data_IF_781250702376
#
_entry.id   IF_781250702376
#
_cell.length_a   1.000
_cell.length_b   1.000
_cell.length_c   1.000
_cell.angle_alpha   90.00
_cell.angle_beta   90.00
_cell.angle_gamma   90.00
#
_symmetry.space_group_name_H-M   'P 1'
#
loop_
_entity.id
_entity.type
_entity.pdbx_description
1 polymer ?
#
# COMPACT_ATOMS: atom_id res chain seq x y z
N UNK A 1 -5.89 12.15 1.32
CA UNK A 1 -6.78 11.25 2.14
C UNK A 1 -5.74 11.50 3.29
N UNK A 2 -6.48 11.61 4.68
CA UNK A 2 -5.33 11.70 6.11
C UNK A 2 -5.63 9.95 6.50
N UNK A 3 -4.65 9.17 6.33
CA UNK A 3 -4.40 7.83 6.79
C UNK A 3 -4.77 7.82 8.02
N UNK A 4 -4.43 8.86 8.87
CA UNK A 4 -4.46 8.83 10.39
C UNK A 4 -6.25 8.14 10.83
N UNK A 5 -7.07 8.71 10.21
CA UNK A 5 -8.57 8.33 10.17
C UNK A 5 -9.28 6.89 10.21
N UNK A 6 -8.14 6.09 9.00
CA UNK A 6 -9.05 5.09 8.55
C UNK A 6 -7.93 3.65 9.22
N UNK A 7 -6.66 3.90 10.00
CA UNK A 7 -6.29 3.27 10.69
C UNK A 7 -6.50 2.73 12.46
N UNK A 8 -7.61 3.43 12.47
CA UNK A 8 -8.06 3.68 14.23
C UNK A 8 -9.03 2.75 14.90
N UNK A 9 -9.45 1.80 13.49
CA UNK A 9 -10.50 0.56 13.91
C UNK A 9 -9.86 -0.92 14.98
N UNK A 10 -8.60 -0.81 14.60
CA UNK A 10 -7.87 -1.87 15.40
C UNK A 10 -6.36 -1.69 16.51
N UNK A 11 -5.85 -0.45 16.38
CA UNK A 11 -4.82 -0.08 17.11
C UNK A 11 -5.30 1.07 17.98
N UNK A 12 -5.97 1.13 19.07
CA UNK A 12 -6.03 2.49 20.31
C UNK A 12 -5.12 2.68 20.70
N UNK A 13 -4.11 1.84 20.43
CA UNK A 13 -2.31 2.18 21.37
C UNK A 13 -1.73 3.24 20.63
N UNK A 14 -1.74 3.57 19.38
CA UNK A 14 -0.67 4.41 18.74
C UNK A 14 -1.60 5.70 18.11
N UNK A 15 -1.08 6.40 19.62
CA UNK A 15 -1.51 7.68 19.89
C UNK A 15 -0.62 9.16 19.90
N UNK A 16 0.72 7.83 19.44
CA UNK A 16 1.55 8.96 18.86
C UNK A 16 3.01 8.66 17.96
N UNK A 17 3.01 9.25 16.48
CA UNK A 17 3.61 9.74 15.19
C UNK A 17 3.14 10.39 14.90
N UNK A 18 3.63 11.64 16.11
CA UNK A 18 4.17 12.92 15.44
C UNK A 18 5.71 13.42 15.90
N UNK A 19 5.89 12.55 17.24
CA UNK A 19 7.43 12.33 17.52
C UNK A 19 8.28 10.97 17.02
N UNK A 20 9.55 11.01 16.67
CA UNK A 20 10.57 10.43 17.02
C UNK A 20 10.42 9.36 17.62
N UNK A 21 10.48 7.97 17.63
CA UNK A 21 10.59 7.18 19.22
C UNK A 21 11.87 7.54 19.69
N UNK A 22 11.35 7.71 20.92
CA UNK A 22 12.74 8.27 21.70
C UNK A 22 13.58 7.48 22.44
N UNK A 23 14.15 6.51 21.39
CA UNK A 23 14.73 4.56 21.17
C UNK A 23 15.96 5.13 20.03
N UNK A 24 15.58 6.29 19.39
CA UNK A 24 16.31 6.19 17.87
C UNK A 24 15.87 5.12 17.20
N UNK A 25 14.77 4.42 17.37
CA UNK A 25 14.28 3.82 16.22
C UNK A 25 13.94 4.02 15.06
N UNK A 26 14.31 3.85 14.01
CA UNK A 26 13.78 4.73 12.40
C UNK A 26 12.46 4.01 11.44
N UNK A 27 11.33 4.29 11.41
CA UNK A 27 10.28 4.52 10.86
C UNK A 27 9.97 5.12 9.67
N UNK A 28 9.32 4.24 8.92
CA UNK A 28 8.34 5.33 7.64
C UNK A 28 7.06 5.80 8.25
N UNK A 29 6.38 6.87 7.69
CA UNK A 29 5.94 7.76 8.60
C UNK A 29 4.58 7.29 7.92
N UNK A 30 2.90 7.01 8.39
CA UNK A 30 2.20 6.91 7.64
C UNK A 30 1.79 7.47 6.55
N UNK A 31 0.99 6.83 5.64
CA UNK A 31 1.56 7.16 4.16
C UNK A 31 0.34 7.33 2.88
N UNK A 32 -0.20 7.76 2.24
CA UNK A 32 -1.28 7.76 0.86
C UNK A 32 -0.46 7.01 -0.18
N UNK A 33 -0.84 6.07 -0.87
CA UNK A 33 0.49 5.89 -2.22
C UNK A 33 -0.54 6.14 -3.28
N UNK A 34 -1.37 7.30 -3.01
CA UNK A 34 -2.62 7.59 -4.17
C UNK A 34 -3.89 6.40 -3.76
N UNK A 35 -3.32 4.98 -3.54
CA UNK A 35 -4.56 4.01 -3.93
C UNK A 35 -4.58 3.77 -2.48
N UNK A 36 -3.74 3.56 -1.57
CA UNK A 36 -4.06 2.83 -0.32
C UNK A 36 -3.18 3.75 0.83
N UNK A 37 -3.91 3.67 2.31
CA UNK A 37 -3.49 3.87 3.53
C UNK A 37 -2.34 3.54 4.07
N UNK A 38 -1.06 3.43 4.19
CA UNK A 38 -0.02 2.60 5.12
C UNK A 38 0.21 3.01 6.05
N UNK A 39 0.14 2.31 7.14
CA UNK A 39 0.14 2.37 8.41
C UNK A 39 1.87 2.96 8.63
N UNK A 40 2.52 3.61 9.79
CA UNK A 40 3.79 3.72 9.87
C UNK A 40 4.52 2.38 10.81
N UNK A 41 5.33 2.06 9.57
CA UNK A 41 6.18 0.97 9.67
C UNK A 41 7.30 0.74 10.23
N UNK A 42 8.82 -0.14 10.97
CA UNK A 42 9.13 0.07 11.19
C UNK A 42 10.90 0.13 10.48
N UNK A 43 11.39 0.64 10.27
CA UNK A 43 12.65 0.79 8.85
C UNK A 43 13.22 -0.49 8.97
N UNK A 44 13.66 -1.23 8.12
CA UNK A 44 13.98 -2.43 8.18
C UNK A 44 12.85 -3.26 7.83
N UNK A 45 11.74 -3.27 7.72
CA UNK A 45 10.53 -4.14 7.74
C UNK A 45 9.69 -3.92 6.53
N UNK A 46 8.81 -4.65 6.21
CA UNK A 46 7.58 -5.12 5.57
C UNK A 46 6.06 -5.13 5.79
N UNK A 47 5.22 -4.24 5.50
CA UNK A 47 3.88 -4.27 5.83
C UNK A 47 3.77 -5.35 4.68
N UNK A 48 2.13 -5.79 5.48
CA UNK A 48 1.54 -6.71 3.82
C UNK A 48 -0.30 -6.37 4.60
N UNK A 49 -0.66 -5.77 3.38
CA UNK A 49 -1.95 -5.15 3.38
C UNK A 49 -3.21 -6.41 2.36
N UNK A 50 -4.50 -6.03 2.36
CA UNK A 50 -5.20 -7.03 1.82
C UNK A 50 -5.12 -6.06 0.35
N UNK A 51 -4.90 -6.72 -0.67
CA UNK A 51 -5.51 -5.86 -2.10
C UNK A 51 -6.74 -5.01 -2.31
N UNK A 52 -6.81 -3.39 -2.55
CA UNK A 52 -8.19 -2.86 -2.53
C UNK A 52 -9.25 -2.95 -3.05
N UNK A 53 -10.58 -3.11 -2.36
CA UNK A 53 -11.91 -3.80 -3.25
C UNK A 53 -12.10 -2.67 -4.08
N UNK A 54 -11.11 -2.58 -4.66
CA UNK A 54 -11.50 -1.76 -6.43
C UNK A 54 -11.87 -2.61 -7.93
N UNK A 55 -12.74 -2.14 -8.75
CA UNK A 55 -13.04 -2.96 -9.46
C UNK A 55 -11.85 -3.36 -10.36
N UNK A 56 -11.88 -4.65 -10.66
CA UNK A 56 -10.56 -5.88 -11.68
C UNK A 56 -9.38 -5.91 -10.64
N UNK A 57 -9.85 -5.82 -9.02
CA UNK A 57 -8.22 -5.43 -8.19
C UNK A 57 -9.42 -7.19 -7.37
N UNK A 58 -8.36 -8.32 -6.84
CA UNK A 58 -8.93 -9.51 -6.09
C UNK A 58 -8.83 -8.96 -4.78
N UNK A 59 -9.45 -8.83 -3.88
CA UNK A 59 -9.25 -8.00 -2.64
C UNK A 59 -8.63 -9.55 -1.43
N UNK A 60 -8.52 -10.62 -1.66
CA UNK A 60 -8.43 -11.99 -1.29
C UNK A 60 -6.67 -12.09 -1.33
N UNK A 61 -6.24 -11.11 -2.10
CA UNK A 61 -4.29 -11.19 -2.05
C UNK A 61 -3.68 -10.08 -1.72
N UNK A 62 -2.68 -10.21 -0.95
CA UNK A 62 -2.55 -9.52 -0.22
C UNK A 62 -1.11 -8.34 -1.14
N UNK A 63 -0.93 -7.33 -0.07
CA UNK A 63 0.30 -6.51 -1.06
C UNK A 63 1.00 -5.97 -0.79
N UNK A 64 2.45 -6.00 -0.31
CA UNK A 64 3.33 -5.47 0.00
C UNK A 64 4.15 -4.26 -0.16
N UNK A 65 4.35 -3.62 1.02
CA UNK A 65 5.39 -2.37 1.07
C UNK A 65 6.35 -2.42 2.11
N UNK A 66 7.64 -1.79 1.40
CA UNK A 66 8.39 -2.17 2.30
C UNK A 66 9.16 -0.79 2.78
N UNK A 67 9.50 -0.65 4.27
CA UNK A 67 10.26 0.21 4.91
C UNK A 67 11.71 0.07 4.93
N UNK A 68 12.23 0.87 4.23
CA UNK A 68 14.05 0.69 4.30
C UNK A 68 14.59 1.17 5.31
N UNK A 69 15.67 0.31 6.12
CA UNK A 69 16.29 0.68 6.88
C UNK A 69 17.26 2.05 7.25
N UNK A 70 16.87 3.22 6.45
CA UNK A 70 16.88 4.57 6.57
C UNK A 70 15.43 4.99 7.27
N UNK A 71 14.40 4.54 7.30
CA UNK A 71 13.15 5.42 7.80
C UNK A 71 12.40 5.78 6.47
N UNK A 72 12.58 4.98 5.52
CA UNK A 72 12.38 5.64 3.98
C UNK A 72 11.39 4.85 3.56
N UNK A 73 10.32 5.14 2.62
CA UNK A 73 9.33 4.00 1.55
C UNK A 73 10.28 3.79 0.39
N UNK A 74 11.11 2.27 0.22
CA UNK A 74 11.76 1.80 -0.93
C UNK A 74 10.82 2.45 -1.83
N UNK A 75 11.60 3.15 -2.78
CA UNK A 75 10.80 2.69 -4.25
C UNK A 75 10.93 2.11 -4.94
N UNK A 76 10.92 1.87 -6.43
CA UNK A 76 10.66 0.88 -7.32
C UNK A 76 11.92 0.05 -7.41
N UNK A 77 13.09 0.53 -6.92
CA UNK A 77 14.59 -0.15 -7.31
C UNK A 77 15.16 -0.22 -6.08
N UNK A 78 16.13 -0.20 -5.63
CA UNK A 78 17.04 -0.12 -4.13
C UNK A 78 17.45 1.12 -4.15
N UNK A 79 17.59 1.59 -3.12
CA UNK A 79 18.35 2.90 -2.84
C UNK A 79 17.91 4.23 -3.43
N UNK A 80 16.73 4.29 -4.28
CA UNK A 80 15.71 5.48 -4.82
C UNK A 80 15.11 5.96 -4.03
N UNK A 81 14.64 7.34 -3.48
CA UNK A 81 13.59 7.96 -2.73
C UNK A 81 13.29 8.93 -3.49
N UNK A 82 12.86 8.96 -4.49
CA UNK A 82 12.28 10.38 -4.95
C UNK A 82 11.12 10.44 -4.28
N UNK A 83 10.37 9.76 -4.52
CA UNK A 83 8.62 9.56 -3.88
C UNK A 83 8.95 9.38 -2.62
N UNK A 84 8.40 10.50 -1.55
CA UNK A 84 8.43 10.17 -0.16
C UNK A 84 7.31 9.28 -0.05
N UNK A 85 6.40 9.25 -0.81
CA UNK A 85 5.43 7.90 -0.15
C UNK A 85 5.79 6.35 -0.64
N UNK A 86 7.57 6.40 -1.43
CA UNK A 86 7.57 5.09 -1.64
C UNK A 86 7.14 4.97 -3.35
N UNK A 87 7.42 3.55 -3.57
CA UNK A 87 6.50 2.52 -4.74
C UNK A 87 5.86 1.16 -4.35
N UNK A 88 4.80 0.93 -4.63
CA UNK A 88 4.19 -0.30 -4.62
C UNK A 88 3.77 -0.81 -5.80
N UNK A 89 4.35 -2.38 -5.33
CA UNK A 89 3.54 -3.40 -6.67
C UNK A 89 2.62 -3.44 -6.27
N UNK A 90 1.27 -2.92 -7.58
CA UNK A 90 -0.19 -3.29 -7.31
C UNK A 90 -0.40 -4.62 -8.26
N UNK A 91 0.61 -4.53 -9.13
CA UNK A 91 -0.03 -5.80 -10.01
C UNK A 91 -0.23 -7.06 -9.67
N UNK A 92 0.48 -7.26 -8.75
CA UNK A 92 0.04 -8.39 -7.29
C UNK A 92 -1.44 -8.69 -7.62
N UNK A 93 -2.12 -7.89 -7.10
CA UNK A 93 -3.77 -7.33 -7.06
C UNK A 93 -4.37 -7.50 -8.14
N UNK A 94 -4.52 -7.46 -9.78
CA UNK A 94 -4.73 -7.48 -10.76
C UNK A 94 -5.65 -9.10 -10.71
N UNK A 95 -6.65 -9.44 -10.97
CA UNK A 95 -7.71 -10.39 -11.30
C UNK A 95 -7.24 -10.55 -12.82
N UNK A 96 -6.43 -11.84 -12.77
CA UNK A 96 -6.61 -12.14 -14.26
C UNK A 96 -7.50 -13.10 -14.58
N UNK A 97 -8.79 -12.08 -15.06
CA UNK A 97 -9.98 -12.61 -15.51
C UNK A 97 -9.97 -12.73 -16.46
N UNK A 98 -9.54 -13.44 -17.77
CA UNK A 98 -9.24 -12.89 -18.93
C UNK A 98 -11.11 -13.31 -19.01
N UNK A 99 -11.57 -14.02 -18.55
CA UNK A 99 -13.70 -13.94 -18.49
C UNK A 99 -13.97 -12.67 -18.55
N UNK A 100 -13.85 -11.88 -17.60
CA UNK A 100 -14.14 -10.73 -17.45
C UNK A 100 -14.14 -9.61 -18.78
N UNK A 101 -12.82 -9.96 -19.25
CA UNK A 101 -12.67 -9.36 -20.77
C UNK A 101 -13.28 -9.67 -21.70
N UNK A 102 -13.54 -11.23 -22.04
CA UNK A 102 -13.99 -11.57 -23.08
C UNK A 102 -15.56 -11.31 -23.08
N UNK A 103 -16.09 -10.84 -22.31
CA UNK A 103 -18.04 -11.02 -21.73
C UNK A 103 -17.93 -9.35 -22.56
N UNK A 104 -17.28 -8.06 -22.20
CA UNK A 104 -17.55 -7.11 -23.24
C UNK A 104 -16.82 -6.49 -24.11
N UNK A 105 -15.98 -7.76 -24.58
CA UNK A 105 -15.84 -8.06 -26.49
C UNK A 105 -16.91 -8.68 -27.14
N UNK A 106 -17.78 -9.70 -26.34
CA UNK A 106 -18.79 -10.16 -26.86
C UNK A 106 -20.28 -9.29 -27.21
N UNK A 107 -20.52 -7.95 -26.30
CA UNK A 107 -21.30 -7.68 -26.08
C UNK A 107 -21.35 -6.64 -27.21
N UNK A 108 -20.41 -6.08 -27.55
CA UNK A 108 -19.82 -5.03 -28.80
C UNK A 108 -19.92 -5.72 -29.99
N UNK A 109 -19.91 -6.77 -30.29
CA UNK A 109 -19.73 -7.50 -31.93
C UNK A 109 -21.61 -8.28 -32.30
N UNK A 110 -22.10 -7.54 -31.55
CA UNK A 110 -23.50 -7.73 -31.96
C UNK A 110 -24.38 -6.73 -31.98
N UNK A 111 -23.97 -5.80 -32.56
CA UNK A 111 -24.89 -5.00 -33.14
C UNK A 111 -24.22 -5.07 -35.15
#
# INVERSE_FOLDING_TARGET
MNCRDEVFENFDNIKQIESEPADGSLWCNATYDTVLCWPPTPANTSIVLPCPPLKGLDPSRQIVKTCDRFGRWAGKHEGVYENPWGWTNFTVCFRMDFENVKVRLNESVSV
#
